data_IF_410062341179
#
_entry.id   IF_410062341179
#
_cell.length_a   1.000
_cell.length_b   1.000
_cell.length_c   1.000
_cell.angle_alpha   90.00
_cell.angle_beta   90.00
_cell.angle_gamma   90.00
#
_symmetry.space_group_name_H-M   'P 1'
#
loop_
_entity.id
_entity.type
_entity.pdbx_description
1 polymer ?
#
# COMPACT_ATOMS: atom_id res chain seq x y z
N UNK A 1 -21.65 -43.08 34.13
CA UNK A 1 -20.90 -41.16 33.55
C UNK A 1 -21.00 -40.87 32.42
N UNK A 2 -21.62 -40.35 31.55
CA UNK A 2 -22.51 -38.70 31.78
C UNK A 2 -22.50 -37.98 30.88
N UNK A 3 -23.24 -38.24 29.82
CA UNK A 3 -23.41 -37.04 28.82
C UNK A 3 -22.50 -35.68 28.23
N UNK A 4 -23.05 -35.00 27.58
CA UNK A 4 -24.01 -34.85 26.55
C UNK A 4 -23.61 -34.37 25.18
N UNK A 5 -24.59 -34.38 24.26
CA UNK A 5 -24.58 -33.56 23.00
C UNK A 5 -23.72 -33.07 22.69
N UNK A 6 -22.91 -32.58 21.44
CA UNK A 6 -23.78 -32.07 19.97
C UNK A 6 -23.77 -32.25 18.66
N UNK A 7 -24.81 -32.61 17.97
CA UNK A 7 -24.59 -32.92 16.26
C UNK A 7 -24.84 -31.39 15.62
N UNK A 8 -24.44 -31.30 14.11
CA UNK A 8 -25.08 -31.83 13.45
C UNK A 8 -24.52 -30.87 11.76
N UNK A 9 -24.11 -31.85 11.06
CA UNK A 9 -24.49 -31.64 9.70
C UNK A 9 -25.25 -31.21 8.87
N UNK A 10 -25.27 -30.43 7.83
CA UNK A 10 -26.68 -30.24 7.01
C UNK A 10 -26.56 -31.16 5.93
N UNK A 11 -27.96 -31.69 5.40
CA UNK A 11 -27.78 -32.31 4.02
C UNK A 11 -28.70 -31.74 3.00
N UNK A 12 -28.70 -31.64 2.02
CA UNK A 12 -29.60 -31.07 0.54
C UNK A 12 -30.35 -32.06 0.25
N UNK A 13 -31.40 -31.38 -0.09
CA UNK A 13 -32.78 -32.01 -0.80
C UNK A 13 -33.09 -31.10 -2.48
N UNK A 14 -33.97 -31.74 -3.52
CA UNK A 14 -34.06 -30.81 -4.58
C UNK A 14 -35.26 -31.73 -5.00
N UNK A 15 -36.37 -30.88 -4.61
CA UNK A 15 -37.73 -31.48 -5.88
C UNK A 15 -38.42 -30.01 -6.08
N UNK A 16 -39.12 -30.22 -6.92
CA UNK A 16 -39.55 -30.45 -8.49
C UNK A 16 -40.93 -30.20 -9.03
N UNK A 17 -40.84 -29.68 -9.65
CA UNK A 17 -41.93 -29.07 -10.60
C UNK A 17 -43.52 -28.46 -10.17
N UNK A 18 -44.22 -27.71 -10.82
CA UNK A 18 -44.88 -28.13 -12.15
C UNK A 18 -46.26 -26.97 -12.52
N UNK A 19 -45.69 -26.40 -13.77
CA UNK A 19 -47.42 -26.14 -14.83
C UNK A 19 -48.44 -24.76 -14.06
N UNK A 20 -48.64 -24.30 -15.07
CA UNK A 20 -48.90 -23.76 -16.24
C UNK A 20 -50.05 -22.57 -16.15
N UNK A 21 -50.28 -21.83 -17.04
CA UNK A 21 -50.63 -21.61 -19.01
C UNK A 21 -50.49 -19.52 -18.82
N UNK A 22 -50.30 -19.57 -20.44
CA UNK A 22 -50.29 -18.46 -20.73
C UNK A 22 -51.80 -17.57 -20.56
N UNK A 23 -52.20 -16.22 -21.00
CA UNK A 23 -52.88 -15.68 -21.70
C UNK A 23 -52.56 -14.20 -22.53
N UNK A 24 -53.19 -13.64 -23.69
CA UNK A 24 -52.57 -12.49 -23.90
C UNK A 24 -54.21 -11.49 -23.97
N UNK A 25 -54.32 -10.47 -23.48
CA UNK A 25 -54.68 -9.53 -24.14
C UNK A 25 -54.51 -8.10 -23.56
N UNK A 26 -54.58 -7.03 -23.93
CA UNK A 26 -54.20 -5.62 -24.53
C UNK A 26 -55.19 -4.83 -23.80
N UNK A 27 -54.85 -3.55 -23.18
CA UNK A 27 -55.39 -2.15 -23.87
C UNK A 27 -54.90 -0.92 -23.41
N UNK A 28 -54.10 -0.27 -23.95
CA UNK A 28 -53.70 1.42 -23.82
C UNK A 28 -54.63 1.72 -22.48
N UNK A 29 -53.99 2.64 -21.66
CA UNK A 29 -54.74 3.79 -20.82
C UNK A 29 -53.43 5.11 -20.87
N UNK A 30 -53.57 5.95 -21.92
CA UNK A 30 -52.51 6.86 -21.65
C UNK A 30 -53.00 7.79 -20.67
N UNK A 31 -52.36 8.57 -19.67
CA UNK A 31 -52.45 9.51 -18.78
C UNK A 31 -51.81 10.77 -18.51
N UNK A 32 -51.77 11.42 -18.62
CA UNK A 32 -51.16 13.22 -17.90
C UNK A 32 -49.70 12.53 -17.77
N UNK A 33 -48.70 13.23 -18.97
CA UNK A 33 -47.67 14.38 -18.72
C UNK A 33 -48.14 15.31 -18.38
N UNK A 34 -47.54 15.97 -16.93
CA UNK A 34 -47.47 17.14 -16.99
C UNK A 34 -46.22 17.37 -16.47
N UNK A 35 -45.64 18.52 -17.25
CA UNK A 35 -44.08 19.00 -17.88
C UNK A 35 -44.20 20.00 -16.66
N UNK A 36 -42.85 19.72 -14.93
CA UNK A 36 -42.42 20.80 -15.02
C UNK A 36 -41.15 22.06 -15.49
N UNK A 37 -41.06 22.58 -16.21
CA UNK A 37 -39.46 22.89 -17.38
C UNK A 37 -38.74 23.91 -16.25
N UNK A 38 -38.03 23.13 -14.89
CA UNK A 38 -37.29 23.83 -14.21
C UNK A 38 -36.06 23.67 -14.67
N UNK A 39 -35.36 24.18 -15.54
CA UNK A 39 -34.10 24.18 -16.40
C UNK A 39 -33.03 25.23 -15.25
N UNK A 40 -32.99 24.32 -14.00
CA UNK A 40 -31.72 24.72 -13.32
C UNK A 40 -30.86 23.84 -14.12
N UNK A 41 -29.51 24.42 -13.99
CA UNK A 41 -28.31 23.78 -15.18
C UNK A 41 -27.41 22.78 -14.21
N UNK A 42 -27.74 21.76 -13.84
CA UNK A 42 -26.73 21.02 -12.94
C UNK A 42 -25.52 21.15 -14.12
N UNK A 43 -24.67 21.97 -13.32
CA UNK A 43 -22.91 22.23 -14.03
C UNK A 43 -22.57 20.22 -13.66
N UNK A 44 -22.39 19.89 -14.57
CA UNK A 44 -21.80 18.31 -14.40
C UNK A 44 -20.42 18.94 -15.07
N UNK A 45 -20.01 18.78 -13.79
CA UNK A 45 -18.15 18.73 -13.33
C UNK A 45 -18.04 17.95 -12.30
N UNK A 46 -16.68 17.35 -12.78
CA UNK A 46 -15.89 16.38 -11.39
C UNK A 46 -15.69 15.24 -11.53
N UNK A 47 -16.50 14.21 -12.65
CA UNK A 47 -16.85 12.80 -12.66
C UNK A 47 -15.47 12.05 -12.99
N UNK A 48 -14.93 12.50 -14.26
CA UNK A 48 -13.67 12.66 -14.34
C UNK A 48 -12.80 12.24 -13.49
N UNK A 49 -12.29 13.60 -12.44
CA UNK A 49 -11.09 13.57 -11.28
C UNK A 49 -11.25 12.09 -10.78
N UNK A 50 -12.73 12.12 -9.92
CA UNK A 50 -13.35 11.22 -8.87
C UNK A 50 -12.53 9.79 -9.58
N UNK A 51 -13.03 9.20 -10.87
CA UNK A 51 -12.99 7.96 -11.38
C UNK A 51 -11.51 7.93 -11.67
N UNK A 52 -10.29 9.20 -12.40
CA UNK A 52 -8.93 9.11 -12.27
C UNK A 52 -8.30 8.45 -11.27
N UNK A 53 -8.72 9.18 -9.61
CA UNK A 53 -8.27 8.97 -8.51
C UNK A 53 -8.43 7.79 -7.98
N UNK A 54 -9.92 7.43 -8.19
CA UNK A 54 -9.86 5.79 -8.43
C UNK A 54 -9.35 5.15 -9.04
N UNK A 55 -8.90 4.85 -10.63
CA UNK A 55 -7.91 4.27 -10.55
C UNK A 55 -6.94 3.90 -10.73
N UNK A 56 -6.14 5.35 -10.28
CA UNK A 56 -4.74 5.16 -9.20
C UNK A 56 -4.63 4.75 -7.93
N UNK A 57 -6.09 4.88 -7.35
CA UNK A 57 -5.83 4.11 -5.94
C UNK A 57 -6.19 2.47 -6.26
N UNK A 58 -6.78 1.80 -7.06
CA UNK A 58 -6.30 0.97 -7.60
C UNK A 58 -4.95 0.18 -7.90
N UNK A 59 -4.08 1.06 -8.53
CA UNK A 59 -2.87 0.95 -8.89
C UNK A 59 -1.76 0.47 -7.91
N UNK A 60 -2.39 1.77 -7.43
CA UNK A 60 -1.76 1.66 -5.17
C UNK A 60 -1.76 0.31 -4.76
N UNK A 61 -2.93 0.08 -4.83
CA UNK A 61 -3.35 -1.10 -3.96
C UNK A 61 -2.79 -2.67 -4.90
N UNK A 62 -2.35 -2.49 -6.18
CA UNK A 62 -1.95 -4.17 -6.74
C UNK A 62 -0.60 -3.77 -6.49
N UNK A 63 0.10 -2.63 -7.04
CA UNK A 63 1.30 -2.47 -6.28
C UNK A 63 2.33 -3.19 -5.18
N UNK A 64 1.05 -3.04 -3.96
CA UNK A 64 0.72 -2.91 -2.72
C UNK A 64 1.43 -4.25 -2.56
N UNK A 65 0.06 -4.78 -3.10
CA UNK A 65 -0.04 -6.50 -3.58
C UNK A 65 1.46 -7.21 -3.95
N UNK A 66 1.66 -6.86 -5.45
CA UNK A 66 2.92 -7.25 -5.68
C UNK A 66 3.91 -7.05 -4.69
N UNK A 67 4.62 -6.12 -3.66
CA UNK A 67 5.25 -5.82 -2.68
C UNK A 67 5.14 -6.65 -1.81
N UNK A 68 3.88 -7.16 -1.54
CA UNK A 68 3.29 -7.95 -0.29
C UNK A 68 3.62 -9.59 -0.56
N UNK A 69 3.98 -9.69 -2.42
CA UNK A 69 3.98 -11.33 -2.94
C UNK A 69 6.11 -10.63 -2.94
N UNK A 70 6.44 -10.40 -3.18
CA UNK A 70 7.66 -9.80 -2.93
C UNK A 70 8.51 -10.32 -1.73
N UNK A 71 8.28 -9.56 -1.15
CA UNK A 71 8.66 -9.93 0.49
C UNK A 71 7.91 -11.91 0.73
N UNK A 72 6.88 -11.97 0.53
CA UNK A 72 6.88 -13.79 0.47
C UNK A 72 7.85 -14.45 -0.20
N UNK A 73 8.24 -14.28 -1.70
CA UNK A 73 9.56 -14.70 -2.31
C UNK A 73 10.87 -14.49 -1.52
N UNK A 74 11.26 -13.34 -1.07
CA UNK A 74 12.34 -13.17 -0.57
C UNK A 74 12.53 -14.41 0.93
N UNK A 75 11.21 -13.79 1.61
CA UNK A 75 11.39 -15.30 2.48
C UNK A 75 11.06 -16.45 2.22
N UNK A 76 10.51 -16.89 1.12
CA UNK A 76 10.69 -18.43 0.60
C UNK A 76 12.48 -18.64 -0.08
N UNK A 77 13.00 -17.76 -0.60
CA UNK A 77 14.29 -17.88 -0.99
C UNK A 77 15.44 -17.99 0.02
N UNK A 78 15.26 -17.46 1.33
CA UNK A 78 15.74 -17.81 2.75
C UNK A 78 15.43 -18.82 3.23
N UNK A 79 14.48 -19.33 2.98
CA UNK A 79 14.50 -20.62 3.54
C UNK A 79 14.72 -22.06 2.74
N UNK A 80 14.53 -21.98 1.46
CA UNK A 80 15.16 -22.71 0.86
C UNK A 80 16.50 -22.59 0.19
N UNK A 81 17.25 -21.43 0.50
CA UNK A 81 18.84 -21.40 0.93
C UNK A 81 19.65 -22.06 2.34
N UNK A 82 18.36 -21.25 2.82
CA UNK A 82 19.14 -22.73 4.53
C UNK A 82 18.48 -24.12 4.19
N UNK A 83 18.05 -24.43 3.77
CA UNK A 83 17.47 -25.80 3.40
C UNK A 83 18.32 -26.35 2.71
N UNK A 84 19.19 -25.88 1.96
CA UNK A 84 20.24 -26.28 0.83
C UNK A 84 21.50 -26.07 1.47
N UNK A 85 21.53 -24.73 2.71
CA UNK A 85 22.85 -25.29 3.15
C UNK A 85 22.84 -26.67 4.34
N UNK A 86 21.74 -26.96 4.54
CA UNK A 86 21.82 -27.92 5.42
C UNK A 86 21.95 -29.50 5.20
N UNK A 87 21.40 -29.47 3.96
CA UNK A 87 20.99 -31.16 2.74
C UNK A 87 21.61 -31.29 1.70
N UNK A 88 23.14 -30.74 1.77
CA UNK A 88 23.66 -31.11 0.67
C UNK A 88 24.67 -32.80 0.28
N UNK A 89 24.43 -33.38 1.48
CA UNK A 89 24.59 -34.89 1.97
C UNK A 89 23.57 -35.67 1.27
N UNK A 90 22.47 -35.23 0.56
CA UNK A 90 21.85 -36.35 -0.15
C UNK A 90 22.28 -36.16 -1.60
N UNK A 91 21.37 -36.91 -2.10
CA UNK A 91 22.19 -37.42 -3.76
C UNK A 91 22.49 -36.30 -4.67
N UNK A 92 23.28 -36.06 -5.55
CA UNK A 92 23.79 -35.29 -6.58
C UNK A 92 22.26 -35.12 -7.38
N UNK A 93 20.91 -35.56 -7.52
CA UNK A 93 19.60 -35.50 -8.19
C UNK A 93 18.70 -34.33 -6.96
N UNK A 94 18.68 -34.84 -6.03
CA UNK A 94 18.37 -34.18 -4.58
C UNK A 94 18.34 -32.55 -4.75
N UNK A 95 20.33 -32.58 -5.03
CA UNK A 95 21.40 -31.55 -4.89
C UNK A 95 20.44 -30.53 -6.19
N UNK A 96 20.60 -30.83 -7.12
CA UNK A 96 20.42 -30.45 -8.22
C UNK A 96 18.68 -29.69 -8.32
N UNK A 97 17.89 -30.71 -8.55
CA UNK A 97 16.57 -30.23 -7.99
C UNK A 97 16.08 -29.56 -6.84
N UNK A 98 17.15 -29.26 -5.94
CA UNK A 98 16.82 -28.27 -5.19
C UNK A 98 17.65 -27.11 -5.62
N UNK A 99 18.65 -26.80 -5.91
CA UNK A 99 18.86 -25.41 -7.11
C UNK A 99 18.10 -25.31 -7.84
N UNK A 100 17.24 -25.70 -8.40
CA UNK A 100 16.55 -25.36 -9.51
C UNK A 100 15.37 -24.81 -8.83
N UNK A 101 14.69 -24.90 -7.92
CA UNK A 101 13.73 -24.06 -7.03
C UNK A 101 14.36 -22.79 -6.79
N UNK A 102 15.83 -22.66 -6.13
CA UNK A 102 16.25 -21.78 -5.89
C UNK A 102 15.99 -20.66 -6.91
N UNK A 103 16.82 -21.29 -7.96
CA UNK A 103 16.96 -20.43 -9.78
C UNK A 103 15.78 -19.64 -9.95
N UNK A 104 14.67 -20.90 -10.04
CA UNK A 104 12.92 -20.43 -10.65
C UNK A 104 12.63 -19.17 -9.05
N UNK A 105 12.68 -19.58 -7.93
CA UNK A 105 12.13 -18.51 -7.25
C UNK A 105 13.25 -16.89 -7.20
N UNK A 106 14.50 -17.06 -7.52
CA UNK A 106 15.28 -16.14 -8.47
C UNK A 106 14.95 -15.35 -9.49
N UNK A 107 14.58 -16.05 -10.46
CA UNK A 107 14.08 -15.50 -11.65
C UNK A 107 12.81 -15.10 -11.11
N UNK A 108 11.71 -15.24 -10.68
CA UNK A 108 10.30 -14.88 -10.26
C UNK A 108 10.40 -13.49 -9.29
N UNK A 109 11.72 -13.32 -8.66
CA UNK A 109 11.66 -12.21 -8.16
C UNK A 109 12.50 -11.43 -8.65
N UNK A 110 13.60 -11.45 -9.24
CA UNK A 110 14.35 -10.60 -10.58
C UNK A 110 12.74 -10.15 -11.94
N UNK A 111 11.98 -10.88 -12.01
CA UNK A 111 10.43 -10.33 -13.37
C UNK A 111 9.79 -9.72 -11.95
N UNK A 112 9.67 -10.03 -10.77
CA UNK A 112 8.69 -8.79 -9.99
C UNK A 112 9.11 -7.66 -9.74
N UNK A 113 10.66 -7.62 -9.72
CA UNK A 113 11.42 -6.21 -8.76
C UNK A 113 11.60 -5.64 -10.45
N UNK A 114 11.32 -5.97 -11.98
CA UNK A 114 11.05 -5.01 -13.00
C UNK A 114 10.04 -4.39 -13.26
N UNK A 115 9.05 -5.09 -13.00
CA UNK A 115 7.33 -4.77 -13.05
C UNK A 115 7.56 -3.69 -11.72
N UNK A 116 7.67 -3.80 -10.53
CA UNK A 116 7.51 -2.71 -9.32
C UNK A 116 8.38 -2.04 -9.89
N UNK A 117 9.58 -1.40 -10.15
CA UNK A 117 10.53 -0.57 -11.08
C UNK A 117 9.80 0.59 -12.23
N UNK A 118 9.15 -0.33 -12.51
CA UNK A 118 7.92 0.21 -13.73
C UNK A 118 7.07 0.76 -13.55
N UNK A 119 6.49 -0.14 -12.35
CA UNK A 119 4.58 0.70 -12.44
C UNK A 119 4.89 1.90 -11.44
N UNK A 120 6.16 1.64 -9.83
CA UNK A 120 6.47 2.96 -8.79
C UNK A 120 6.71 3.82 -9.92
N UNK A 121 7.46 3.88 -10.85
CA UNK A 121 7.99 5.14 -11.69
C UNK A 121 6.85 5.69 -12.61
N UNK A 122 5.93 5.36 -12.58
CA UNK A 122 4.50 5.33 -13.62
C UNK A 122 4.14 6.00 -12.56
N UNK A 123 3.83 5.51 -11.57
CA UNK A 123 2.85 5.98 -10.33
C UNK A 123 3.39 7.42 -9.84
N UNK A 124 4.85 7.80 -9.96
CA UNK A 124 5.37 8.69 -9.59
C UNK A 124 5.47 9.83 -10.24
N UNK A 125 5.32 8.97 -12.22
CA UNK A 125 5.13 10.48 -12.51
C UNK A 125 3.83 10.96 -12.94
N UNK A 126 3.01 10.25 -12.93
CA UNK A 126 1.29 10.47 -12.77
C UNK A 126 0.85 11.66 -11.83
N UNK A 127 1.71 10.98 -10.55
CA UNK A 127 1.37 11.78 -9.66
C UNK A 127 1.33 13.36 -9.14
N UNK A 128 2.97 13.51 -9.87
CA UNK A 128 3.62 14.72 -10.36
C UNK A 128 2.87 15.37 -11.55
N UNK A 129 2.12 14.64 -12.35
CA UNK A 129 1.32 15.28 -13.53
C UNK A 129 0.46 15.74 -13.10
N UNK A 130 -0.28 15.12 -12.21
CA UNK A 130 -1.98 15.52 -11.56
C UNK A 130 -1.63 16.86 -10.50
N UNK A 131 -0.94 16.79 -9.84
CA UNK A 131 -0.85 17.78 -8.76
C UNK A 131 -1.34 17.40 -7.66
N UNK A 132 -1.95 16.21 -7.65
CA UNK A 132 -2.06 15.91 -6.04
C UNK A 132 -1.06 15.38 -5.04
N UNK A 133 -1.12 15.96 -3.96
CA UNK A 133 -0.15 15.15 -3.16
C UNK A 133 -0.40 14.23 -2.51
N UNK A 134 -2.11 13.81 -2.62
CA UNK A 134 -2.37 12.11 -2.32
C UNK A 134 -1.91 11.47 -2.97
N UNK A 135 -1.52 11.42 -4.01
CA UNK A 135 -0.94 10.89 -5.08
C UNK A 135 0.43 10.33 -4.95
N UNK A 136 1.17 11.84 -4.70
CA UNK A 136 2.27 11.54 -4.57
C UNK A 136 3.06 10.78 -3.52
N UNK A 137 1.96 11.54 -2.30
CA UNK A 137 2.95 10.37 -1.10
C UNK A 137 2.37 9.37 -0.93
N UNK A 138 1.28 8.45 -1.62
CA UNK A 138 1.05 7.08 -1.81
C UNK A 138 2.29 6.40 -3.04
N UNK A 139 2.35 7.09 -3.92
CA UNK A 139 3.42 6.52 -4.82
C UNK A 139 5.24 6.59 -4.05
N UNK A 140 5.41 7.72 -3.33
CA UNK A 140 6.61 7.85 -2.49
C UNK A 140 6.42 7.07 -1.40
N UNK A 141 5.42 6.16 -0.98
CA UNK A 141 5.05 5.39 0.10
C UNK A 141 5.53 3.85 -0.48
N UNK A 142 5.06 3.93 -1.31
CA UNK A 142 5.13 2.18 -2.30
C UNK A 142 6.54 2.83 -2.95
N UNK A 143 7.56 3.46 -3.05
CA UNK A 143 8.87 3.32 -3.17
C UNK A 143 9.87 3.37 -1.77
N UNK A 144 9.66 3.69 -1.30
CA UNK A 144 10.25 3.54 -0.09
C UNK A 144 10.21 2.05 0.58
N UNK A 145 8.56 1.46 0.50
CA UNK A 145 8.04 -0.10 1.17
C UNK A 145 9.35 -0.87 -0.24
N UNK A 146 9.42 -0.54 -0.97
CA UNK A 146 10.24 -1.45 -2.18
C UNK A 146 11.71 -1.65 -2.04
N UNK A 147 12.33 -0.11 -1.83
CA UNK A 147 13.68 0.55 -1.20
C UNK A 147 13.66 -0.63 -0.19
N UNK A 148 12.89 -0.93 0.53
CA UNK A 148 13.03 -1.25 2.57
C UNK A 148 13.31 -2.93 1.70
N UNK A 149 12.11 -3.51 1.30
CA UNK A 149 12.32 -4.97 0.72
C UNK A 149 13.12 -5.38 0.13
N UNK A 150 14.14 -4.41 -1.02
CA UNK A 150 15.11 -4.79 -1.95
C UNK A 150 15.86 -4.50 -0.80
N UNK A 151 16.02 -4.14 0.38
CA UNK A 151 17.82 -4.08 1.47
C UNK A 151 17.50 -5.08 2.36
N UNK A 152 16.11 -5.69 2.68
CA UNK A 152 16.01 -6.64 3.21
C UNK A 152 16.52 -8.13 2.77
N UNK A 153 16.24 -8.06 1.18
CA UNK A 153 16.64 -9.19 0.45
C UNK A 153 18.20 -9.12 0.72
N UNK A 154 18.85 -7.99 -0.16
CA UNK A 154 20.17 -7.58 0.08
C UNK A 154 20.96 -8.76 1.68
N UNK A 155 20.22 -7.88 2.01
CA UNK A 155 21.00 -8.53 3.89
C UNK A 155 20.26 -10.39 4.39
N UNK A 156 19.33 -10.62 3.57
CA UNK A 156 19.15 -12.38 3.13
C UNK A 156 20.40 -12.80 2.24
N UNK A 157 20.79 -12.68 1.02
CA UNK A 157 21.60 -12.59 0.21
C UNK A 157 23.13 -13.07 0.95
N UNK A 158 23.01 -11.35 1.96
CA UNK A 158 24.76 -11.13 2.30
C UNK A 158 24.75 -12.56 3.67
N UNK A 159 23.41 -12.70 4.12
CA UNK A 159 23.54 -13.57 5.08
C UNK A 159 24.60 -15.19 4.80
N UNK A 160 22.96 -15.56 3.68
CA UNK A 160 23.39 -17.26 2.83
C UNK A 160 24.63 -16.85 2.19
N UNK A 161 25.35 -15.70 1.53
CA UNK A 161 26.83 -16.08 1.36
C UNK A 161 27.74 -16.40 2.41
N UNK A 162 27.65 -15.44 3.01
CA UNK A 162 29.17 -15.84 4.41
C UNK A 162 29.05 -17.28 5.04
N UNK A 163 27.28 -17.64 5.37
CA UNK A 163 27.32 -19.12 5.89
C UNK A 163 27.37 -20.10 4.41
N UNK A 164 27.66 -20.19 3.42
CA UNK A 164 27.57 -21.01 2.18
C UNK A 164 29.61 -20.67 2.48
N UNK A 165 29.92 -19.19 2.53
CA UNK A 165 31.56 -19.55 2.70
C UNK A 165 31.72 -20.40 4.09
N UNK A 166 31.14 -20.20 4.84
CA UNK A 166 31.72 -21.16 6.76
C UNK A 166 31.66 -22.79 5.85
N UNK A 167 30.48 -22.67 5.31
CA UNK A 167 30.32 -24.61 4.88
C UNK A 167 31.78 -24.62 4.14
N UNK A 168 32.24 -24.17 3.22
CA UNK A 168 32.76 -24.79 1.94
C UNK A 168 34.51 -24.51 3.02
N UNK A 169 34.48 -23.61 3.69
CA UNK A 169 35.62 -23.76 4.33
C UNK A 169 35.77 -25.20 5.75
N UNK A 170 34.82 -25.38 6.02
CA UNK A 170 34.71 -26.39 7.43
C UNK A 170 34.93 -27.53 6.22
N UNK A 171 34.43 -27.95 4.78
CA UNK A 171 34.38 -29.28 4.18
C UNK A 171 35.70 -29.18 3.81
N UNK A 172 36.21 -27.83 3.20
CA UNK A 172 38.30 -28.58 3.10
C UNK A 172 38.73 -28.58 4.34
N UNK A 173 38.61 -28.47 5.17
CA UNK A 173 39.22 -28.40 6.66
C UNK A 173 39.20 -30.00 6.47
N UNK A 174 38.25 -31.07 6.32
CA UNK A 174 38.32 -32.08 6.27
C UNK A 174 38.85 -32.84 5.81
N UNK A 175 39.45 -32.47 4.14
CA UNK A 175 40.25 -32.79 3.82
C UNK A 175 41.91 -32.71 4.33
N UNK A 176 42.02 -31.44 4.69
CA UNK A 176 42.82 -30.48 5.00
C UNK A 176 43.29 -29.88 5.93
N UNK A 177 43.13 -30.43 7.68
CA UNK A 177 43.27 -30.16 8.52
C UNK A 177 44.19 -28.38 8.91
N UNK A 178 44.87 -28.98 8.27
CA UNK A 178 46.29 -27.97 8.60
C UNK A 178 46.31 -26.87 7.08
N UNK A 179 45.36 -26.63 6.68
CA UNK A 179 45.11 -25.36 5.73
C UNK A 179 44.98 -24.31 6.33
N UNK A 180 45.88 -23.33 5.22
CA UNK A 180 46.03 -21.71 5.87
C UNK A 180 44.73 -21.37 5.51
N UNK A 181 44.66 -19.71 6.10
CA UNK A 181 43.99 -18.95 5.68
C UNK A 181 43.67 -18.45 3.88
N UNK A 182 44.56 -18.10 3.80
CA UNK A 182 44.92 -18.18 2.54
C UNK A 182 44.38 -19.26 1.20
N UNK A 183 44.85 -20.49 1.71
CA UNK A 183 44.52 -21.62 1.16
C UNK A 183 42.93 -21.56 0.83
N UNK A 184 42.07 -21.92 2.07
CA UNK A 184 40.80 -21.87 2.14
C UNK A 184 40.33 -20.68 1.47
N UNK A 185 40.50 -19.60 1.70
CA UNK A 185 39.97 -17.92 1.11
C UNK A 185 39.99 -18.66 -0.76
N UNK A 186 41.55 -19.21 -1.09
CA UNK A 186 41.21 -19.33 -2.76
C UNK A 186 40.66 -20.40 -3.18
N UNK A 187 40.57 -21.80 -2.43
CA UNK A 187 39.48 -22.59 -2.43
C UNK A 187 37.99 -22.13 -2.32
N UNK A 188 37.36 -21.39 -1.94
CA UNK A 188 36.21 -20.98 -1.21
C UNK A 188 35.59 -19.90 -2.40
N UNK A 189 36.69 -18.56 -2.47
CA UNK A 189 36.27 -17.51 -3.00
C UNK A 189 36.48 -17.72 -4.58
N UNK A 190 38.43 -18.08 -5.03
CA UNK A 190 38.41 -18.35 -6.09
C UNK A 190 37.97 -19.68 -6.66
N UNK A 191 37.58 -20.56 -5.98
CA UNK A 191 37.18 -21.71 -6.67
C UNK A 191 38.38 -22.63 -7.07
N UNK A 192 39.50 -22.33 -6.75
CA UNK A 192 40.88 -22.79 -6.70
C UNK A 192 41.39 -24.60 -6.74
N UNK A 193 40.88 -25.03 -7.92
CA UNK A 193 41.36 -26.29 -8.26
C UNK A 193 43.25 -26.83 -8.14
N UNK A 194 43.54 -25.99 -8.03
CA UNK A 194 45.06 -26.61 -7.28
C UNK A 194 45.10 -26.81 -6.16
N UNK A 195 44.84 -26.13 -5.32
CA UNK A 195 44.91 -26.06 -3.73
C UNK A 195 44.49 -27.25 -3.34
N UNK A 196 43.07 -27.57 -4.10
CA UNK A 196 42.25 -28.86 -4.09
C UNK A 196 42.90 -30.30 -3.95
N UNK A 197 43.37 -30.78 -5.13
CA UNK A 197 44.35 -31.38 -6.29
C UNK A 197 45.62 -31.69 -5.13
N UNK A 198 46.47 -30.48 -4.54
CA UNK A 198 47.34 -30.60 -3.81
C UNK A 198 46.87 -31.54 -2.10
N UNK A 199 45.72 -30.73 -2.05
CA UNK A 199 45.13 -31.66 -0.75
C UNK A 199 44.87 -33.24 -0.82
N UNK A 200 44.12 -33.22 -2.20
CA UNK A 200 43.79 -34.55 -2.76
C UNK A 200 45.16 -35.68 -3.05
N UNK A 201 45.79 -34.81 -3.25
CA UNK A 201 47.74 -35.40 -3.10
C UNK A 201 48.43 -36.17 -2.08
N UNK A 202 47.73 -34.82 -1.14
CA UNK A 202 49.11 -35.25 0.55
C UNK A 202 47.58 -36.25 1.44
N UNK A 203 46.07 -36.32 1.14
CA UNK A 203 45.37 -36.64 2.25
C UNK A 203 45.35 -38.30 1.74
N UNK A 204 45.45 -38.90 3.29
CA UNK A 204 44.97 -40.78 2.85
C UNK A 204 43.73 -40.87 2.46
N UNK A 205 42.51 -40.03 2.60
CA UNK A 205 41.33 -39.90 2.56
C UNK A 205 40.83 -39.64 0.48
N UNK A 206 40.87 -39.96 0.09
CA UNK A 206 40.93 -40.53 -1.69
C UNK A 206 39.87 -40.90 -2.07
N UNK A 207 38.72 -40.84 -1.25
CA UNK A 207 37.54 -41.49 -1.54
C UNK A 207 36.68 -40.31 -0.89
N UNK A 208 36.84 -40.44 0.32
CA UNK A 208 35.60 -38.92 1.02
C UNK A 208 35.65 -37.53 0.23
N UNK A 209 36.92 -37.41 -0.17
CA UNK A 209 37.70 -36.46 -0.59
C UNK A 209 37.38 -35.84 -1.82
N UNK A 210 36.72 -36.79 -3.13
CA UNK A 210 36.34 -36.89 -3.93
C UNK A 210 34.63 -36.18 -4.01
N UNK A 211 34.54 -36.79 -2.64
CA UNK A 211 32.35 -35.87 -2.56
C UNK A 211 32.70 -35.23 -2.21
N UNK A 212 33.61 -34.57 -1.16
CA UNK A 212 33.75 -32.88 -0.65
C UNK A 212 34.47 -32.23 -1.76
N UNK A 213 34.86 -32.64 -3.17
CA UNK A 213 35.41 -31.74 -3.82
C UNK A 213 34.16 -30.99 -4.83
N UNK A 214 33.21 -32.47 -4.75
CA UNK A 214 31.73 -31.85 -5.43
C UNK A 214 31.06 -31.33 -4.50
N UNK A 215 31.06 -31.37 -3.45
CA UNK A 215 30.16 -30.21 -2.38
C UNK A 215 31.02 -28.84 -2.53
N UNK A 216 32.28 -28.60 -2.28
CA UNK A 216 32.52 -27.03 -2.07
C UNK A 216 32.83 -26.59 -3.56
N UNK A 217 32.81 -27.41 -4.77
CA UNK A 217 32.59 -27.04 -5.84
C UNK A 217 30.83 -26.45 -6.74
N UNK A 218 29.78 -27.07 -5.40
CA UNK A 218 28.53 -26.56 -5.59
C UNK A 218 28.21 -25.05 -4.92
N UNK A 219 28.80 -25.38 -3.87
CA UNK A 219 29.13 -23.93 -2.93
C UNK A 219 29.37 -23.14 -3.65
N UNK A 220 30.73 -23.12 -4.43
CA UNK A 220 31.34 -22.12 -4.78
C UNK A 220 30.58 -21.49 -6.24
N UNK A 221 29.75 -22.59 -6.54
CA UNK A 221 28.82 -22.47 -7.93
C UNK A 221 27.57 -21.40 -7.52
N UNK A 222 27.16 -22.07 -5.99
CA UNK A 222 26.38 -20.80 -5.37
C UNK A 222 26.61 -19.52 -5.19
N UNK A 223 27.90 -19.39 -4.32
CA UNK A 223 28.93 -17.97 -3.95
C UNK A 223 28.38 -17.00 -5.33
N UNK A 224 29.21 -17.50 -6.69
CA UNK A 224 28.94 -16.93 -7.42
C UNK A 224 27.24 -16.57 -8.30
N UNK A 225 26.50 -16.98 -8.28
CA UNK A 225 25.02 -16.92 -8.07
C UNK A 225 24.38 -15.31 -7.12
N UNK A 226 24.52 -15.83 -6.05
CA UNK A 226 24.33 -14.71 -4.45
C UNK A 226 25.65 -13.74 -4.79
N UNK A 227 26.25 -13.88 -5.44
CA UNK A 227 27.21 -12.44 -5.90
C UNK A 227 26.65 -11.45 -6.81
N UNK A 228 25.74 -12.50 -8.55
CA UNK A 228 25.34 -12.24 -9.26
C UNK A 228 23.83 -10.97 -8.72
N UNK A 229 23.06 -11.96 -7.93
CA UNK A 229 22.13 -11.18 -7.41
C UNK A 229 22.40 -10.29 -6.35
N UNK A 230 23.02 -10.09 -5.43
CA UNK A 230 23.63 -9.24 -4.47
C UNK A 230 24.22 -7.90 -5.62
N UNK A 231 25.13 -7.94 -6.73
CA UNK A 231 24.93 -7.05 -7.34
C UNK A 231 23.89 -6.60 -8.46
N UNK A 232 23.05 -7.05 -8.79
CA UNK A 232 21.94 -6.80 -9.55
C UNK A 232 20.90 -6.17 -8.40
N UNK A 233 20.71 -6.48 -7.21
CA UNK A 233 19.98 -5.89 -6.19
C UNK A 233 20.45 -4.39 -6.07
N UNK A 234 21.97 -4.73 -5.79
CA UNK A 234 22.75 -3.38 -5.67
C UNK A 234 22.28 -2.24 -6.70
N UNK A 235 22.19 -2.57 -7.86
CA UNK A 235 22.09 -1.67 -8.89
C UNK A 235 20.36 -1.22 -8.99
N UNK A 236 19.60 -2.23 -8.47
CA UNK A 236 18.15 -1.77 -8.48
C UNK A 236 18.03 -1.04 -7.47
N UNK A 237 18.85 -0.98 -5.75
CA UNK A 237 18.75 0.07 -5.05
C UNK A 237 18.80 1.32 -5.68
N UNK A 238 20.21 1.63 -6.27
CA UNK A 238 20.12 2.68 -6.94
C UNK A 238 19.64 3.22 -8.02
N UNK A 239 19.39 2.38 -8.51
CA UNK A 239 17.83 3.13 -9.64
C UNK A 239 16.44 3.41 -8.70
N UNK A 240 16.54 3.16 -7.93
CA UNK A 240 14.92 3.32 -6.94
C UNK A 240 15.81 4.22 -6.06
N UNK A 241 16.75 5.14 -5.20
CA UNK A 241 17.31 5.88 -4.93
C UNK A 241 17.30 7.22 -5.98
N UNK A 242 17.97 6.60 -7.25
CA UNK A 242 17.80 8.29 -7.78
C UNK A 242 16.54 8.10 -8.65
N UNK A 243 15.64 7.30 -8.61
CA UNK A 243 14.00 7.94 -8.99
C UNK A 243 13.67 8.82 -7.67
N UNK A 244 14.20 9.64 -7.03
CA UNK A 244 13.79 10.89 -5.89
C UNK A 244 13.75 11.69 -7.44
N UNK A 245 12.25 11.94 -8.05
CA UNK A 245 11.76 13.24 -8.73
C UNK A 245 11.78 14.06 -8.00
N UNK A 246 12.67 14.76 -8.26
CA UNK A 246 13.37 16.41 -8.11
C UNK A 246 11.69 17.17 -7.76
N UNK A 247 11.30 17.25 -6.60
CA UNK A 247 10.03 18.20 -5.72
C UNK A 247 10.43 19.53 -5.29
N UNK A 248 11.20 20.09 -6.55
CA UNK A 248 11.28 21.69 -6.81
C UNK A 248 10.49 22.28 -6.52
N UNK A 249 9.63 22.12 -5.71
CA UNK A 249 8.63 23.05 -4.96
C UNK A 249 8.74 22.76 -4.01
N UNK A 250 8.94 23.64 -2.58
CA UNK A 250 8.31 23.44 -1.02
C UNK A 250 7.50 22.75 -0.63
N UNK A 251 6.90 21.77 0.23
CA UNK A 251 5.98 21.85 1.11
C UNK A 251 5.84 22.14 1.89
N UNK A 252 4.88 23.44 1.44
CA UNK A 252 4.23 24.60 2.58
C UNK A 252 2.74 24.57 1.94
N UNK A 253 2.06 23.33 2.45
CA UNK A 253 0.16 23.40 2.60
C UNK A 253 -0.21 22.59 3.56
N UNK A 254 0.79 22.27 4.29
CA UNK A 254 0.02 21.22 5.66
C UNK A 254 0.35 22.05 7.00
N UNK A 255 -1.20 23.37 6.35
CA UNK A 255 -1.22 23.91 7.50
C UNK A 255 -2.84 24.50 7.36
N UNK A 256 -3.15 24.24 6.20
CA UNK A 256 -5.31 24.70 6.06
C UNK A 256 -6.21 23.84 6.23
N UNK A 257 -5.24 22.08 6.26
CA UNK A 257 -7.04 21.61 6.53
C UNK A 257 -6.88 20.87 7.68
N UNK A 258 -5.62 21.54 8.93
CA UNK A 258 -6.42 21.41 10.26
C UNK A 258 -6.95 22.82 10.83
N UNK A 259 -6.58 23.67 10.01
CA UNK A 259 -7.27 25.09 10.07
C UNK A 259 -8.28 24.71 10.23
N UNK A 260 -8.58 24.24 9.29
CA UNK A 260 -10.61 24.17 8.87
C UNK A 260 -11.15 23.64 10.17
N UNK A 261 -10.71 22.41 10.67
CA UNK A 261 -11.12 21.89 11.55
C UNK A 261 -11.07 22.90 13.55
N UNK A 262 -10.04 23.81 13.64
CA UNK A 262 -9.92 24.65 14.65
C UNK A 262 -10.77 25.66 14.32
N UNK A 263 -11.16 26.32 13.10
CA UNK A 263 -11.51 27.63 13.06
C UNK A 263 -12.95 27.76 13.16
N UNK A 264 -13.57 26.52 12.87
CA UNK A 264 -15.13 26.03 13.21
C UNK A 264 -15.31 26.02 14.62
N UNK A 265 -15.00 26.52 15.68
CA UNK A 265 -14.74 26.85 17.63
C UNK A 265 -14.84 28.47 17.01
N UNK A 266 -13.85 28.90 16.72
CA UNK A 266 -13.95 30.43 16.65
C UNK A 266 -14.95 31.43 16.50
N UNK A 267 -15.65 31.10 15.14
CA UNK A 267 -16.80 31.45 14.23
C UNK A 267 -18.02 31.23 15.11
N UNK A 268 -18.17 30.44 16.01
CA UNK A 268 -19.12 29.93 17.00
C UNK A 268 -19.31 30.57 17.58
N UNK A 269 -18.96 31.91 18.57
CA UNK A 269 -18.71 33.02 19.16
C UNK A 269 -19.35 34.68 18.58
N UNK A 270 -18.99 34.61 16.95
CA UNK A 270 -19.25 35.94 16.28
C UNK A 270 -20.74 35.69 16.06
N UNK A 271 -22.12 34.84 15.87
CA UNK A 271 -22.95 35.02 15.62
C UNK A 271 -24.12 35.27 16.97
N UNK A 272 -23.87 35.61 18.14
CA UNK A 272 -24.75 35.63 19.01
C UNK A 272 -24.87 36.96 19.29
N UNK A 273 -24.32 38.06 19.04
CA UNK A 273 -24.18 39.19 19.54
C UNK A 273 -25.33 39.70 18.26
N UNK A 274 -25.39 39.88 17.18
CA UNK A 274 -26.00 40.21 16.41
C UNK A 274 -27.95 40.14 16.54
N UNK A 275 -27.70 38.99 16.86
CA UNK A 275 -29.49 38.78 17.06
C UNK A 275 -30.06 39.59 18.44
N UNK A 276 -29.05 39.68 19.71
CA UNK A 276 -29.31 40.33 20.83
C UNK A 276 -29.77 41.74 20.37
N UNK A 277 -28.76 42.59 19.32
CA UNK A 277 -29.07 43.82 19.15
C UNK A 277 -30.04 43.97 18.36
N UNK A 278 -30.46 43.25 17.32
CA UNK A 278 -31.50 43.44 16.48
C UNK A 278 -32.69 43.44 17.31
N UNK A 279 -33.03 42.01 18.03
CA UNK A 279 -34.88 41.87 19.06
C UNK A 279 -34.63 43.18 19.96
N UNK A 280 -33.35 43.54 20.42
CA UNK A 280 -33.94 44.77 21.76
C UNK A 280 -34.35 46.54 20.66
N UNK A 281 -32.92 46.40 19.60
CA UNK A 281 -33.41 47.85 18.84
C UNK A 281 -35.10 47.34 18.60
N UNK A 282 -35.23 46.10 17.86
CA UNK A 282 -37.08 46.16 17.17
C UNK A 282 -38.04 46.14 18.65
N UNK A 283 -37.69 45.90 19.93
CA UNK A 283 -38.58 46.46 21.29
C UNK A 283 -38.54 47.73 21.44
N UNK A 284 -37.51 48.61 21.57
CA UNK A 284 -37.61 49.95 21.54
C UNK A 284 -38.05 51.01 20.08
N UNK A 285 -38.57 50.48 19.43
CA UNK A 285 -39.29 50.68 18.10
C UNK A 285 -40.81 50.74 18.60
N UNK A 286 -41.27 49.72 18.51
CA UNK A 286 -42.50 49.50 18.82
C UNK A 286 -42.79 50.49 20.14
N UNK A 287 -41.76 50.86 21.53
CA UNK A 287 -42.25 51.36 22.41
C UNK A 287 -42.48 53.03 21.64
N UNK A 288 -41.84 53.93 20.66
CA UNK A 288 -41.49 54.99 19.88
C UNK A 288 -43.22 55.36 19.49
N UNK A 289 -43.56 53.79 18.49
CA UNK A 289 -45.04 54.33 17.65
C UNK A 289 -45.95 54.00 19.01
N UNK A 290 -46.16 53.24 19.63
CA UNK A 290 -47.14 53.72 20.88
C UNK A 290 -47.04 54.95 21.14
N UNK A 291 -46.13 55.62 21.81
CA UNK A 291 -45.97 57.22 22.43
C UNK A 291 -46.65 57.82 21.20
N UNK A 292 -46.28 57.84 20.06
CA UNK A 292 -46.90 58.50 19.10
C UNK A 292 -48.28 58.68 18.83
N UNK A 293 -48.69 57.24 19.22
CA UNK A 293 -49.88 57.25 18.95
C UNK A 293 -51.09 57.61 20.06
N UNK A 294 -50.41 57.70 21.14
CA UNK A 294 -51.13 58.14 22.44
C UNK A 294 -50.64 60.08 22.24
N UNK A 295 -49.57 60.50 21.57
CA UNK A 295 -49.94 61.79 21.79
C UNK A 295 -51.01 62.29 21.06
N UNK A 296 -51.14 61.27 19.61
CA UNK A 296 -52.24 61.72 18.85
C UNK A 296 -53.80 61.58 19.41
N UNK A 297 -53.89 60.77 20.23
CA UNK A 297 -55.33 61.07 20.62
C UNK A 297 -55.61 61.94 22.07
N UNK A 298 -54.52 62.50 22.71
CA UNK A 298 -54.28 63.52 23.47
C UNK A 298 -54.63 64.88 22.55
N UNK A 299 -53.95 65.22 21.06
CA UNK A 299 -54.50 65.94 20.57
C UNK A 299 -55.97 66.10 20.10
N UNK A 300 -56.45 64.80 19.12
CA UNK A 300 -57.73 64.53 18.90
C UNK A 300 -58.64 65.06 20.91
N UNK A 301 -58.81 64.40 21.72
CA UNK A 301 -58.95 64.84 22.80
C UNK A 301 -59.48 66.19 23.30
N UNK A 302 -58.45 67.04 23.42
CA UNK A 302 -58.24 68.48 23.29
C UNK A 302 -58.83 68.94 22.48
N UNK A 303 -59.11 68.63 20.46
CA UNK A 303 -59.49 69.39 19.60
C UNK A 303 -60.92 68.92 19.79
N UNK A 304 -61.35 68.08 20.44
CA UNK A 304 -62.64 67.64 20.45
C UNK A 304 -63.50 68.31 21.82
N UNK A 305 -62.65 68.34 22.86
CA UNK A 305 -62.90 68.68 24.14
C UNK A 305 -63.31 70.50 24.04
N UNK A 306 -61.97 71.38 23.46
CA UNK A 306 -62.42 72.44 22.80
C UNK A 306 -63.74 72.73 21.91
N UNK A 307 -63.68 72.05 20.85
CA UNK A 307 -64.89 72.26 20.35
C UNK A 307 -66.71 72.05 21.03
N UNK A 308 -66.38 70.83 22.13
CA UNK A 308 -67.48 70.86 22.28
C UNK A 308 -67.54 71.99 23.58
N UNK A 309 -66.47 72.02 24.67
CA UNK A 309 -66.51 73.14 25.60
C UNK A 309 -66.75 74.63 24.97
N UNK A 310 -66.66 74.21 23.90
CA UNK A 310 -67.26 76.18 23.53
C UNK A 310 -68.48 76.18 23.21
N UNK A 311 -69.47 75.06 23.16
CA UNK A 311 -70.82 74.97 22.76
C UNK A 311 -71.63 74.80 24.08
N UNK A 312 -71.47 75.19 25.12
CA UNK A 312 -72.57 74.81 26.22
C UNK A 312 -72.15 76.52 26.82
#
# INVERSE_FOLDING_TARGET
>A
MSNPYQNVPYQAQNQGSYEMSDINNGRNTNYNNYANQNSAGTKQYSSSNEDDFVQFMNEIQDINSQLDSYSNIINLIDNKQKSFLYNIDLNDEDTEYSSQQIDSLVAEAQSLQLDLKARIKSAQVEAVHSKDQTKVDQAETCRKRFLDLIQDYRLVEAKNKESSKEQAARQYQIIKPDATQEEIRAVVEDGSQQYFQQALMQSNRRGEARSVLSEVQVRHRELLKLEKTMAELTQLFHDMEELVIEQDQPIQQIEEQVGAAQHDIEQGVGHTNKAVKSAKAARKKKIWCAVIVLIIIIILACVLGGYFGSKN
#
